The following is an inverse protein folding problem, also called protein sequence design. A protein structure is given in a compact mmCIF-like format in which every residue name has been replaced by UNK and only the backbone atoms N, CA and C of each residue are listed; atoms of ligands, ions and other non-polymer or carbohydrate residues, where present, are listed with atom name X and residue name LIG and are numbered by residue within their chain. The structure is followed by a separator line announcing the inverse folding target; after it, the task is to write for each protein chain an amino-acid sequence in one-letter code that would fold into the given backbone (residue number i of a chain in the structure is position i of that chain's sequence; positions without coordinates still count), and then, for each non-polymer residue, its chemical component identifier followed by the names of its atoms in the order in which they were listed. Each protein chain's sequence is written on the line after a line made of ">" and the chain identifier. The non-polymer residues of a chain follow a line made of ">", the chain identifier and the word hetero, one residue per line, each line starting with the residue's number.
data_IF_056172536464
#
_entry.id   IF_056172536464
#
_cell.length_a   1.000
_cell.length_b   1.000
_cell.length_c   1.000
_cell.angle_alpha   90.00
_cell.angle_beta   90.00
_cell.angle_gamma   90.00
#
_symmetry.space_group_name_H-M   'P 1'
#
loop_
_entity.id
_entity.type
_entity.pdbx_description
1 polymer ?
#
# COMPACT_ATOMS: atom_id res chain seq x y z
N UNK A 1 39.35 -15.20 -5.26
CA UNK A 1 38.90 -15.00 -6.68
C UNK A 1 37.11 -15.27 -6.62
N UNK A 2 36.72 -13.68 -7.23
CA UNK A 2 34.97 -13.83 -7.60
C UNK A 2 34.46 -15.04 -8.29
N UNK A 3 33.23 -15.62 -7.85
CA UNK A 3 33.33 -16.80 -8.56
C UNK A 3 32.12 -15.77 -9.98
N UNK A 4 32.23 -16.27 -11.02
CA UNK A 4 31.58 -15.58 -12.53
C UNK A 4 29.83 -15.87 -11.59
N UNK A 5 29.30 -14.54 -12.36
CA UNK A 5 27.92 -14.58 -12.39
C UNK A 5 27.60 -15.86 -13.36
N UNK A 6 26.51 -16.13 -11.88
CA UNK A 6 25.51 -17.48 -12.17
C UNK A 6 24.81 -17.01 -13.69
N UNK A 7 24.81 -17.96 -14.64
CA UNK A 7 24.04 -18.23 -16.06
C UNK A 7 22.59 -18.30 -15.88
N UNK A 8 21.91 -17.41 -16.28
CA UNK A 8 20.70 -16.40 -16.41
C UNK A 8 20.02 -17.31 -17.42
N UNK A 9 19.61 -18.75 -17.17
CA UNK A 9 19.32 -19.67 -17.81
C UNK A 9 17.78 -19.42 -17.38
N UNK A 10 17.13 -19.21 -18.60
CA UNK A 10 15.67 -19.29 -18.95
C UNK A 10 15.17 -19.50 -20.31
N UNK A 11 13.57 -19.79 -20.49
CA UNK A 11 12.69 -20.41 -22.23
C UNK A 11 12.24 -19.11 -21.92
N UNK A 12 12.11 -17.91 -23.15
CA UNK A 12 11.39 -17.41 -23.26
C UNK A 12 10.04 -17.15 -24.06
N UNK A 13 8.76 -17.11 -23.40
CA UNK A 13 7.49 -17.39 -24.25
C UNK A 13 6.50 -15.69 -24.64
N UNK A 14 6.42 -15.54 -25.46
CA UNK A 14 5.41 -14.56 -25.61
C UNK A 14 4.23 -14.78 -25.59
N UNK A 15 3.30 -13.93 -24.54
CA UNK A 15 1.57 -14.88 -24.01
C UNK A 15 1.08 -13.87 -23.99
N UNK A 16 -0.16 -13.68 -24.32
CA UNK A 16 -1.23 -12.48 -24.05
C UNK A 16 -1.70 -12.91 -22.42
N UNK A 17 -2.31 -11.76 -22.33
CA UNK A 17 -2.41 -11.04 -20.87
C UNK A 17 -3.94 -11.05 -20.87
N UNK A 18 -4.84 -12.11 -20.02
CA UNK A 18 -6.21 -12.06 -20.29
C UNK A 18 -7.29 -10.82 -20.37
N UNK A 19 -8.76 -10.35 -20.00
CA UNK A 19 -9.03 -9.04 -19.68
C UNK A 19 -8.86 -9.44 -18.20
N UNK A 20 -8.83 -10.55 -17.18
CA UNK A 20 -9.09 -10.78 -16.24
C UNK A 20 -7.30 -10.57 -15.72
N UNK A 21 -6.87 -9.93 -15.84
CA UNK A 21 -4.97 -9.95 -16.16
C UNK A 21 -4.69 -10.89 -15.44
N UNK A 22 -5.13 -12.11 -16.11
CA UNK A 22 -3.93 -13.35 -15.99
C UNK A 22 -3.08 -14.05 -16.98
N UNK A 23 -2.23 -14.50 -16.78
CA UNK A 23 -1.54 -15.87 -17.74
C UNK A 23 -1.51 -17.06 -17.81
N UNK A 24 -1.82 -17.62 -18.55
CA UNK A 24 -1.66 -19.04 -18.38
C UNK A 24 -0.67 -20.03 -19.51
N UNK A 25 0.02 -20.82 -18.02
CA UNK A 25 1.20 -21.71 -18.50
C UNK A 25 1.14 -22.63 -17.97
N UNK A 26 1.50 -23.64 -18.62
CA UNK A 26 1.31 -25.35 -17.90
C UNK A 26 -0.05 -25.64 -17.09
N UNK A 27 -0.93 -24.81 -17.63
CA UNK A 27 -2.41 -25.62 -17.02
C UNK A 27 -2.62 -24.79 -15.96
N UNK A 28 -1.86 -23.87 -15.22
CA UNK A 28 -2.11 -23.18 -14.25
C UNK A 28 -2.53 -21.16 -14.61
N UNK A 29 -2.65 -20.74 -13.96
CA UNK A 29 -2.74 -19.28 -14.37
C UNK A 29 -2.11 -18.10 -13.28
N UNK A 30 -1.38 -17.02 -13.58
CA UNK A 30 -0.61 -16.36 -12.98
C UNK A 30 -1.06 -15.33 -12.97
N UNK A 31 -1.50 -14.07 -11.94
CA UNK A 31 -1.80 -12.39 -11.65
C UNK A 31 -0.39 -11.99 -12.50
N UNK A 32 -1.05 -10.89 -13.81
CA UNK A 32 -0.29 -9.83 -13.64
C UNK A 32 -0.90 -7.97 -13.62
N UNK A 33 0.03 -7.53 -13.32
CA UNK A 33 -0.78 -5.96 -13.05
C UNK A 33 -1.38 -5.26 -14.17
N UNK A 34 -2.83 -5.17 -13.65
CA UNK A 34 -3.84 -4.67 -14.49
C UNK A 34 -3.25 -3.46 -15.38
N UNK A 35 -2.44 -2.59 -15.79
CA UNK A 35 -2.15 -2.20 -16.64
C UNK A 35 -1.88 -2.84 -18.17
N UNK A 36 -1.15 -4.30 -17.86
CA UNK A 36 -0.98 -4.75 -18.91
C UNK A 36 -1.72 -6.06 -19.35
N UNK A 37 -3.29 -5.96 -19.08
CA UNK A 37 -4.43 -6.45 -19.13
C UNK A 37 -4.46 -6.77 -20.78
N UNK A 38 -4.83 -7.51 -21.67
CA UNK A 38 -4.96 -7.46 -23.09
C UNK A 38 -4.00 -7.35 -24.10
N UNK A 39 -2.82 -7.46 -23.40
CA UNK A 39 -1.46 -7.21 -23.87
C UNK A 39 -0.46 -8.73 -23.90
N UNK A 40 0.40 -8.27 -24.82
CA UNK A 40 1.24 -9.41 -24.62
C UNK A 40 2.30 -9.30 -24.28
N UNK A 41 2.62 -9.77 -23.40
CA UNK A 41 3.80 -10.19 -22.26
C UNK A 41 4.83 -11.03 -22.62
N UNK A 42 6.04 -11.17 -22.24
CA UNK A 42 7.25 -12.18 -22.48
C UNK A 42 7.13 -12.68 -20.96
N UNK A 43 7.02 -13.93 -21.45
CA UNK A 43 7.17 -14.86 -19.86
C UNK A 43 8.55 -15.16 -19.85
N UNK A 44 9.32 -15.43 -19.09
CA UNK A 44 10.48 -16.03 -18.61
C UNK A 44 10.16 -17.28 -17.66
N UNK A 45 10.53 -18.45 -18.07
CA UNK A 45 10.49 -19.32 -17.64
C UNK A 45 11.75 -20.23 -17.29
N UNK A 46 12.08 -19.91 -16.01
CA UNK A 46 12.58 -20.68 -14.73
C UNK A 46 12.11 -21.95 -14.63
N UNK A 47 13.68 -22.80 -14.17
CA UNK A 47 13.19 -24.13 -13.15
C UNK A 47 12.35 -23.99 -11.88
N UNK A 48 12.51 -22.94 -11.02
CA UNK A 48 11.62 -22.57 -9.89
C UNK A 48 10.37 -21.72 -10.45
N UNK A 49 10.81 -20.54 -10.90
CA UNK A 49 9.78 -19.23 -10.95
C UNK A 49 9.35 -18.97 -12.34
N UNK A 50 8.33 -18.23 -12.55
CA UNK A 50 8.03 -17.09 -13.58
C UNK A 50 8.06 -16.18 -13.56
N UNK A 51 8.71 -15.67 -14.30
CA UNK A 51 9.07 -14.12 -14.50
C UNK A 51 8.50 -13.38 -15.84
N UNK A 52 7.63 -12.33 -15.60
CA UNK A 52 6.43 -11.65 -16.61
C UNK A 52 7.66 -10.17 -16.68
N UNK A 53 7.79 -9.79 -17.94
CA UNK A 53 8.14 -8.94 -18.35
C UNK A 53 7.25 -8.41 -19.97
N UNK A 54 7.45 -7.23 -19.46
CA UNK A 54 7.04 -6.22 -20.78
C UNK A 54 7.78 -5.01 -20.87
N UNK A 55 8.10 -4.16 -22.18
CA UNK A 55 8.89 -3.26 -22.42
C UNK A 55 10.19 -3.18 -21.82
N UNK A 56 10.97 -4.52 -21.88
CA UNK A 56 12.26 -4.37 -21.39
C UNK A 56 12.15 -4.52 -19.79
N UNK A 57 11.09 -4.00 -18.57
CA UNK A 57 10.88 -4.29 -17.35
C UNK A 57 10.25 -5.31 -16.99
N UNK A 58 10.66 -6.12 -15.52
CA UNK A 58 10.20 -7.03 -15.08
C UNK A 58 9.25 -6.24 -14.27
N UNK A 59 7.57 -7.27 -14.16
CA UNK A 59 6.32 -6.76 -14.05
C UNK A 59 5.66 -7.78 -12.80
N UNK A 60 6.26 -9.13 -12.79
CA UNK A 60 5.86 -9.61 -12.00
C UNK A 60 6.42 -10.77 -11.84
N UNK A 61 6.85 -11.50 -10.44
CA UNK A 61 7.23 -12.47 -10.05
C UNK A 61 6.53 -14.13 -9.59
N UNK A 62 5.93 -15.39 -9.90
CA UNK A 62 5.37 -16.07 -9.80
C UNK A 62 6.40 -17.34 -8.98
N UNK A 63 6.57 -18.41 -7.94
CA UNK A 63 7.11 -19.34 -7.91
C UNK A 63 6.05 -20.56 -8.87
N UNK A 64 7.00 -21.44 -9.89
CA UNK A 64 6.18 -22.25 -10.82
C UNK A 64 5.68 -23.42 -9.95
N UNK A 65 4.39 -23.07 -10.50
CA UNK A 65 3.74 -24.82 -10.07
C UNK A 65 3.80 -26.08 -10.71
N UNK A 66 4.34 -26.77 -10.39
CA UNK A 66 3.91 -28.15 -11.13
C UNK A 66 3.40 -29.03 -10.68
N UNK A 67 2.59 -29.31 -11.69
CA UNK A 67 1.34 -30.15 -11.70
C UNK A 67 1.72 -31.65 -11.07
N UNK A 68 1.66 -32.41 -10.03
CA UNK A 68 1.96 -33.68 -9.66
C UNK A 68 0.45 -34.09 -9.41
N UNK A 69 -0.31 -34.92 -10.07
CA UNK A 69 -1.81 -35.67 -9.16
C UNK A 69 -3.15 -35.46 -10.29
N UNK A 70 -3.61 -36.33 -10.66
CA UNK A 70 -5.33 -36.38 -10.86
C UNK A 70 -6.32 -34.99 -9.96
N UNK A 71 -6.15 -34.47 -9.24
CA UNK A 71 -6.22 -33.62 -8.28
C UNK A 71 -5.69 -31.69 -8.50
N UNK A 72 -4.97 -31.76 -9.25
CA UNK A 72 -4.70 -30.08 -9.49
C UNK A 72 -4.89 -30.01 -10.95
N UNK A 73 -6.19 -29.65 -11.83
CA UNK A 73 -6.35 -28.73 -13.04
C UNK A 73 -6.78 -27.34 -12.47
N UNK A 74 -5.99 -26.67 -12.68
CA UNK A 74 -6.07 -24.82 -13.47
C UNK A 74 -5.99 -24.05 -11.97
N UNK A 75 -4.59 -24.45 -11.52
CA UNK A 75 -4.38 -23.40 -10.29
C UNK A 75 -4.21 -21.98 -10.61
N UNK A 76 -4.71 -21.07 -9.90
CA UNK A 76 -4.39 -19.40 -9.86
C UNK A 76 -3.88 -19.21 -9.18
N UNK A 77 -2.82 -18.59 -9.10
CA UNK A 77 -1.69 -17.60 -8.06
C UNK A 77 -2.25 -16.07 -8.38
N UNK A 78 -3.11 -15.71 -7.65
CA UNK A 78 -3.42 -14.26 -7.30
C UNK A 78 -2.12 -13.72 -6.69
N UNK A 79 -1.98 -12.07 -6.98
CA UNK A 79 -1.04 -11.19 -6.14
C UNK A 79 -2.63 -10.22 -6.01
N UNK A 80 -2.36 -9.37 -5.02
CA UNK A 80 -3.90 -8.43 -4.49
C UNK A 80 -3.05 -6.96 -5.14
N UNK A 81 -2.04 -6.83 -5.30
CA UNK A 81 -0.90 -5.82 -5.65
C UNK A 81 -1.19 -5.31 -7.01
N UNK A 82 -1.33 -6.55 -7.96
CA UNK A 82 -1.60 -6.25 -9.28
C UNK A 82 -3.13 -5.47 -9.71
N UNK A 83 -3.62 -6.16 -8.86
CA UNK A 83 -5.51 -5.28 -8.91
C UNK A 83 -5.86 -4.31 -8.42
N UNK A 84 -4.51 -3.68 -7.68
CA UNK A 84 -5.22 -2.05 -7.29
C UNK A 84 -5.19 -0.71 -7.57
N UNK A 85 -4.85 -0.83 -8.72
CA UNK A 85 -5.05 0.02 -9.97
C UNK A 85 -6.82 -0.13 -10.12
N UNK A 86 -7.36 -1.07 -10.49
CA UNK A 86 -8.58 -1.53 -10.81
C UNK A 86 -9.39 -1.28 -10.12
N UNK A 87 -9.02 -1.70 -8.18
CA UNK A 87 -9.62 -1.33 -6.65
C UNK A 87 -9.93 0.60 -7.07
N UNK A 88 -8.90 1.29 -7.38
CA UNK A 88 -9.45 2.63 -6.86
C UNK A 88 -10.17 3.20 -7.88
N UNK A 89 -10.39 2.71 -9.24
CA UNK A 89 -11.53 2.92 -10.37
C UNK A 89 -12.54 2.08 -10.19
N UNK A 90 -13.00 0.94 -9.45
CA UNK A 90 -13.90 0.66 -8.78
C UNK A 90 -14.21 -0.36 -7.68
N UNK A 91 -14.21 0.61 -6.44
CA UNK A 91 -14.25 0.43 -5.06
C UNK A 91 -14.96 -1.31 -4.74
N UNK A 92 -16.22 -1.26 -5.44
CA UNK A 92 -17.10 -2.57 -5.10
C UNK A 92 -16.80 -3.38 -6.14
N UNK A 93 -15.18 -3.86 -6.03
CA UNK A 93 -14.57 -4.95 -6.67
C UNK A 93 -14.19 -5.94 -5.53
N UNK A 94 -13.98 -4.81 -4.40
CA UNK A 94 -13.34 -5.11 -3.11
C UNK A 94 -14.08 -6.66 -2.35
N UNK A 95 -15.54 -6.41 -2.68
CA UNK A 95 -16.63 -7.31 -1.70
C UNK A 95 -16.68 -9.16 -2.28
N UNK A 96 -16.31 -9.05 -3.80
CA UNK A 96 -16.27 -10.29 -4.30
C UNK A 96 -15.25 -10.61 -4.98
N UNK A 97 -13.94 -9.84 -4.69
CA UNK A 97 -12.83 -10.21 -5.54
C UNK A 97 -11.99 -11.36 -5.20
N UNK A 98 -11.97 -12.41 -6.01
CA UNK A 98 -11.10 -13.72 -5.91
C UNK A 98 -9.63 -13.39 -5.65
N UNK A 99 -8.55 -11.98 -5.97
CA UNK A 99 -7.74 -11.81 -5.53
C UNK A 99 -7.03 -11.26 -3.96
N UNK A 100 -8.77 -10.87 -3.37
CA UNK A 100 -8.49 -10.01 -2.40
C UNK A 100 -8.79 -11.50 -0.92
N UNK A 101 -9.06 -12.52 -1.50
CA UNK A 101 -9.47 -13.51 -0.75
C UNK A 101 -8.29 -13.76 0.18
N UNK A 102 -6.85 -13.57 -0.16
CA UNK A 102 -5.50 -13.68 0.09
C UNK A 102 -4.87 -12.54 0.87
N UNK A 103 -5.62 -12.02 1.01
CA UNK A 103 -5.05 -10.67 1.46
C UNK A 103 -4.58 -10.94 3.21
N UNK A 104 -3.52 -10.05 3.83
CA UNK A 104 -3.01 -10.00 4.88
C UNK A 104 -4.08 -10.11 6.28
N UNK A 105 -3.81 -11.06 7.49
CA UNK A 105 -4.92 -10.86 8.42
C UNK A 105 -5.69 -9.51 8.87
N UNK A 106 -4.36 -8.67 8.78
CA UNK A 106 -4.43 -7.12 9.87
C UNK A 106 -5.93 -6.27 8.64
N UNK A 107 -5.41 -6.73 7.37
CA UNK A 107 -5.73 -6.03 6.27
C UNK A 107 -7.32 -6.29 6.20
N UNK A 108 -7.87 -8.03 6.40
CA UNK A 108 -8.73 -8.41 6.57
C UNK A 108 -10.20 -8.33 7.62
N UNK A 109 -8.99 -8.01 8.68
CA UNK A 109 -9.98 -7.75 9.89
C UNK A 109 -10.12 -6.05 9.62
N UNK A 110 -9.65 -5.29 9.64
CA UNK A 110 -9.92 -3.87 9.19
C UNK A 110 -11.21 -3.86 7.70
N UNK A 111 -11.15 -4.37 6.76
CA UNK A 111 -11.92 -4.71 5.82
C UNK A 111 -13.12 -5.07 6.22
N UNK A 112 -13.36 -6.21 7.41
CA UNK A 112 -14.64 -6.66 7.93
C UNK A 112 -14.98 -5.43 8.74
N UNK A 113 -14.09 -4.20 9.47
CA UNK A 113 -15.28 -3.79 10.17
C UNK A 113 -15.24 -2.19 9.12
N UNK A 114 -14.60 -1.79 8.45
CA UNK A 114 -15.07 -0.61 7.66
C UNK A 114 -16.08 -0.97 6.63
N UNK A 115 -16.22 -2.15 5.92
CA UNK A 115 -17.06 -2.32 5.24
C UNK A 115 -18.51 -2.32 5.85
N UNK A 116 -18.72 -2.57 6.68
CA UNK A 116 -20.25 -2.06 7.91
C UNK A 116 -20.75 -0.48 7.71
N UNK A 117 -19.70 0.76 7.66
CA UNK A 117 -19.86 1.74 7.48
C UNK A 117 -20.49 1.98 5.64
N UNK A 118 -21.03 2.85 5.67
CA UNK A 118 -21.60 3.75 4.43
C UNK A 118 -20.21 4.18 4.06
N UNK A 119 -19.82 3.98 2.41
CA UNK A 119 -18.54 4.48 1.91
C UNK A 119 -17.40 3.60 2.14
N UNK A 120 -17.59 2.98 2.88
CA UNK A 120 -16.22 1.96 3.86
C UNK A 120 -15.73 1.17 2.68
N UNK A 121 -16.16 0.92 1.78
CA UNK A 121 -15.59 0.52 0.47
C UNK A 121 -14.71 1.38 0.30
N UNK A 122 -14.30 2.37 -0.11
CA UNK A 122 -13.94 3.52 -0.54
C UNK A 122 -12.87 3.90 0.58
N UNK A 123 -12.95 3.89 1.92
CA UNK A 123 -11.76 4.02 2.82
C UNK A 123 -10.95 2.57 2.11
N UNK A 124 -11.34 1.82 2.44
CA UNK A 124 -10.77 0.47 2.10
C UNK A 124 -9.50 0.65 1.27
N UNK A 125 -10.19 0.82 0.28
CA UNK A 125 -9.81 0.74 -1.04
C UNK A 125 -8.35 1.99 -1.17
N UNK A 126 -8.29 3.02 -0.66
CA UNK A 126 -7.56 4.35 -0.20
C UNK A 126 -6.70 3.70 0.57
N UNK A 127 -7.10 2.97 1.76
CA UNK A 127 -5.88 2.25 2.48
C UNK A 127 -5.02 1.37 1.75
N UNK A 128 -5.42 0.10 1.36
CA UNK A 128 -4.74 -0.50 0.34
C UNK A 128 -3.86 -0.07 -0.91
N UNK A 129 -4.40 1.57 -1.20
CA UNK A 129 -3.91 2.10 -2.42
C UNK A 129 -2.02 2.63 -1.98
N UNK A 130 -2.43 2.83 -0.26
CA UNK A 130 -0.99 3.37 0.11
C UNK A 130 0.36 2.64 -0.23
N UNK A 131 0.05 1.25 -0.23
CA UNK A 131 1.39 0.07 -0.58
C UNK A 131 1.97 0.49 -1.83
N UNK A 132 1.00 1.14 -2.89
CA UNK A 132 1.57 1.32 -3.71
C UNK A 132 2.67 2.58 -3.90
N UNK A 133 2.63 3.46 -2.62
CA UNK A 133 3.37 4.86 -2.35
C UNK A 133 4.21 5.05 -1.16
N UNK A 134 4.17 3.79 -0.62
CA UNK A 134 4.59 3.68 0.71
C UNK A 134 5.22 1.86 0.78
N UNK A 135 5.64 1.84 1.90
CA UNK A 135 6.43 -0.15 2.27
C UNK A 135 5.49 -0.41 2.88
N UNK A 136 5.01 -1.71 2.29
CA UNK A 136 3.92 -2.23 2.44
C UNK A 136 4.12 -2.64 4.31
N UNK A 137 5.08 -3.37 4.71
CA UNK A 137 5.04 -3.47 6.11
C UNK A 137 4.73 -2.25 6.96
N UNK A 138 5.44 -0.89 6.86
CA UNK A 138 4.62 0.38 7.30
C UNK A 138 3.67 0.35 7.57
N UNK A 139 2.39 0.23 5.97
CA UNK A 139 1.20 0.41 5.99
C UNK A 139 0.83 -1.16 7.02
N UNK A 140 0.86 -2.00 6.69
CA UNK A 140 0.84 -3.09 7.32
C UNK A 140 0.90 -2.57 9.18
N UNK A 141 1.90 -2.51 9.52
CA UNK A 141 2.19 -1.91 11.08
C UNK A 141 0.93 -0.75 11.34
N UNK A 142 0.54 0.33 10.64
CA UNK A 142 0.06 1.23 10.83
C UNK A 142 -1.61 0.67 10.56
N UNK A 143 -1.93 0.08 9.89
CA UNK A 143 -3.20 -0.76 10.03
C UNK A 143 -3.35 -1.25 11.57
N UNK A 144 -2.07 -2.20 11.97
CA UNK A 144 -2.11 -3.15 12.92
C UNK A 144 -2.52 -2.26 14.34
N UNK A 145 -1.49 -1.10 14.61
CA UNK A 145 -1.74 0.24 15.44
C UNK A 145 -3.11 0.33 15.43
N UNK A 146 -3.78 0.27 14.39
CA UNK A 146 -5.35 1.05 14.27
C UNK A 146 -5.96 0.68 14.71
N UNK A 147 -5.95 -1.08 14.60
CA UNK A 147 -6.96 -2.08 15.59
C UNK A 147 -6.64 -1.97 16.75
N UNK A 148 -5.62 -2.04 16.91
CA UNK A 148 -5.09 -2.22 18.36
C UNK A 148 -6.08 -1.25 19.69
N UNK A 149 -6.29 -0.16 18.79
CA UNK A 149 -6.58 1.50 19.30
C UNK A 149 -8.18 0.93 19.51
N UNK A 150 -8.92 -0.35 18.80
CA UNK A 150 -10.50 -0.26 18.75
C UNK A 150 -11.23 0.48 17.66
N UNK A 151 -10.92 1.49 16.87
CA UNK A 151 -11.41 2.44 16.59
C UNK A 151 -10.79 2.96 15.19
N UNK A 152 -10.75 1.55 14.40
CA UNK A 152 -9.91 2.06 13.16
C UNK A 152 -10.42 3.08 12.17
N UNK A 153 -10.07 3.76 11.46
CA UNK A 153 -10.82 4.80 10.34
C UNK A 153 -9.24 5.17 9.43
N UNK A 154 -9.60 5.42 8.61
CA UNK A 154 -8.74 5.79 7.36
C UNK A 154 -7.93 7.10 7.98
N UNK A 155 -8.43 7.82 8.16
CA UNK A 155 -7.76 9.15 9.09
C UNK A 155 -6.75 8.18 10.00
N UNK A 156 -7.57 7.73 10.84
CA UNK A 156 -6.22 7.10 12.10
C UNK A 156 -5.06 5.88 11.56
N UNK A 157 -5.25 5.54 10.38
CA UNK A 157 -4.04 4.69 9.85
C UNK A 157 -3.36 5.65 9.00
N UNK A 158 -3.61 6.62 8.29
CA UNK A 158 -2.62 7.79 7.35
C UNK A 158 -2.22 8.35 8.76
N UNK A 159 -2.64 8.71 9.95
CA UNK A 159 -2.13 9.71 10.79
C UNK A 159 -0.50 8.51 11.47
N UNK A 160 -0.59 6.98 11.46
CA UNK A 160 -0.44 6.50 12.33
C UNK A 160 1.16 6.29 11.49
N UNK A 161 0.45 5.92 9.78
CA UNK A 161 1.66 5.81 9.08
C UNK A 161 2.34 7.30 8.51
N UNK A 162 2.18 8.41 8.91
CA UNK A 162 2.57 9.52 8.61
C UNK A 162 3.59 9.70 9.97
N UNK A 163 3.01 9.32 11.09
CA UNK A 163 4.01 9.16 12.28
C UNK A 163 5.31 8.06 12.12
N UNK A 164 4.79 6.97 11.92
CA UNK A 164 5.93 6.00 11.39
C UNK A 164 7.17 6.18 10.39
N UNK A 165 6.34 6.84 8.99
CA UNK A 165 7.47 7.16 7.81
C UNK A 165 8.09 9.09 7.93
N UNK A 166 7.75 9.60 8.92
CA UNK A 166 8.24 10.60 9.43
C UNK A 166 9.70 11.17 9.62
N UNK A 167 10.50 11.87 8.83
CA UNK A 167 11.95 12.12 9.62
C UNK A 167 11.73 12.41 10.40
N UNK A 168 12.90 12.50 11.42
CA UNK A 168 12.94 12.81 12.88
C UNK A 168 12.93 14.22 12.58
N UNK A 169 12.48 15.27 13.40
CA UNK A 169 12.40 16.81 13.33
C UNK A 169 13.99 17.30 13.36
N UNK A 170 14.05 18.51 12.53
CA UNK A 170 15.31 19.15 12.61
C UNK A 170 15.87 19.21 13.60
N UNK A 171 17.06 19.45 13.86
CA UNK A 171 18.16 19.59 15.47
C UNK A 171 17.68 21.13 15.18
N UNK A 172 16.90 21.58 16.67
CA UNK A 172 16.78 23.14 16.70
C UNK A 172 18.02 23.64 16.56
N UNK A 173 17.99 25.12 16.17
CA UNK A 173 18.77 25.96 15.60
C UNK A 173 19.51 26.44 16.84
N UNK A 174 20.78 26.66 16.96
CA UNK A 174 21.19 26.78 18.49
C UNK A 174 20.68 28.42 18.14
N UNK A 175 20.12 29.18 19.71
CA UNK A 175 19.90 30.48 19.71
C UNK A 175 20.45 30.95 20.35
N UNK A 176 20.76 31.98 19.41
CA UNK A 176 21.84 32.96 19.90
C UNK A 176 21.47 33.17 21.86
N UNK A 177 23.01 33.02 22.30
CA UNK A 177 22.78 34.09 23.89
C UNK A 177 22.38 35.23 24.19
N UNK A 178 22.70 35.52 23.45
CA UNK A 178 22.08 37.08 23.08
C UNK A 178 20.59 37.61 22.82
N UNK A 179 19.96 36.94 22.60
CA UNK A 179 18.67 36.79 22.12
C UNK A 179 18.01 36.33 23.60
N UNK A 180 17.72 36.95 24.68
CA UNK A 180 17.31 37.47 25.77
C UNK A 180 16.29 38.48 25.67
N UNK A 181 14.72 37.73 25.99
CA UNK A 181 13.97 39.60 25.96
C UNK A 181 14.28 40.43 27.00
N UNK A 182 14.21 41.44 26.94
CA UNK A 182 14.42 42.38 28.09
C UNK A 182 13.07 42.20 29.03
N UNK A 183 12.57 42.17 28.73
CA UNK A 183 10.77 42.17 28.85
C UNK A 183 10.08 41.16 28.27
N UNK A 184 10.19 39.78 29.11
CA UNK A 184 9.44 38.74 28.49
C UNK A 184 7.50 38.92 28.52
N UNK A 185 7.38 38.29 27.48
CA UNK A 185 5.60 38.40 27.21
C UNK A 185 5.05 37.64 28.29
N UNK A 186 4.58 38.18 29.93
CA UNK A 186 3.57 37.62 30.26
C UNK A 186 2.43 37.69 29.24
N UNK A 187 1.65 35.93 29.82
CA UNK A 187 0.51 36.09 28.96
C UNK A 187 -1.00 36.22 30.27
N UNK A 188 -0.71 37.49 30.04
CA UNK A 188 -1.45 38.39 30.55
C UNK A 188 -2.51 38.88 30.18
N UNK A 189 -4.16 38.24 30.08
CA UNK A 189 -5.28 38.76 29.11
C UNK A 189 -5.44 40.42 30.16
N UNK A 190 -5.48 40.55 31.31
CA UNK A 190 -5.76 41.78 31.90
C UNK A 190 -6.00 42.97 31.53
N UNK A 191 -4.60 42.91 30.61
CA UNK A 191 -4.45 43.82 30.45
C UNK A 191 -5.29 44.45 28.66
N UNK A 192 -6.31 43.57 28.22
CA UNK A 192 -6.87 43.90 27.15
C UNK A 192 -8.39 44.53 27.90
N UNK A 193 -8.96 44.02 28.82
CA UNK A 193 -10.03 44.18 29.73
C UNK A 193 -9.89 45.77 30.22
N UNK A 194 -8.52 46.09 30.78
CA UNK A 194 -8.54 47.60 31.14
C UNK A 194 -8.46 48.55 30.03
N UNK A 195 -8.08 48.00 28.85
CA UNK A 195 -8.74 48.58 27.44
C UNK A 195 -9.91 49.24 27.64
N UNK A 196 -10.54 48.26 27.13
CA UNK A 196 -12.49 48.27 27.42
C UNK A 196 -13.03 49.19 28.03
N UNK A 197 -12.74 49.18 29.46
CA UNK A 197 -13.23 49.58 30.58
C UNK A 197 -12.82 51.05 30.56
N UNK A 198 -11.98 51.44 29.77
CA UNK A 198 -11.55 53.25 29.77
C UNK A 198 -12.76 53.33 28.42
N UNK A 199 -13.23 52.89 27.78
CA UNK A 199 -13.30 53.42 26.77
C UNK A 199 -14.78 53.50 26.76
N UNK A 200 -15.65 52.69 27.86
CA UNK A 200 -16.97 52.67 27.89
C UNK A 200 -17.08 53.68 29.29
N UNK A 201 -16.33 54.79 29.70
CA UNK A 201 -16.16 55.80 30.67
C UNK A 201 -15.83 57.48 30.11
N UNK A 202 -16.48 57.00 28.59
CA UNK A 202 -16.29 58.49 27.86
C UNK A 202 -17.73 58.83 27.22
#
# INVERSE_FOLDING_TARGET
>A
MALPNAFDAFVEQTKRVTSTCLVHHEGNRYSVPASYANRAISLRIYADKLVMAAEGQHIAEHPRLFGSGHARRGHTQYDWHHYLSVLQKKPGALRNGAPFAELPPAFKKLQSILLQRPGGDRDMVEILALVLHHDEGAVLSAVELALECGKPSKEHVLNLLGRLTEEPPPKPIPIPKGLRLTLEPQANVNRYDSLRRAHDAA
#
